data_IF_312669424197
#
_entry.id   IF_312669424197
#
_cell.length_a   1.000
_cell.length_b   1.000
_cell.length_c   1.000
_cell.angle_alpha   90.00
_cell.angle_beta   90.00
_cell.angle_gamma   90.00
#
_symmetry.space_group_name_H-M   'P 1'
#
loop_
_entity.id
_entity.type
_entity.pdbx_description
1 polymer ?
#
# COMPACT_ATOMS: atom_id res chain seq x y z
N UNK A 1 26.66 28.38 -0.35
CA UNK A 1 25.19 28.39 -0.85
C UNK A 1 24.39 26.94 -0.71
N UNK A 2 24.42 26.54 0.32
CA UNK A 2 23.85 25.17 0.75
C UNK A 2 22.00 25.20 0.98
N UNK A 3 21.53 24.94 -0.45
CA UNK A 3 20.51 24.62 -1.06
C UNK A 3 19.65 23.49 0.28
N UNK A 4 19.26 23.91 1.41
CA UNK A 4 18.70 23.15 2.34
C UNK A 4 17.43 22.28 1.65
N UNK A 5 17.32 21.43 0.33
CA UNK A 5 15.91 21.02 0.42
C UNK A 5 15.50 20.02 1.10
N UNK A 6 15.03 21.14 1.21
CA UNK A 6 13.38 20.60 2.38
C UNK A 6 12.74 19.08 1.81
N UNK A 7 13.47 17.98 2.03
CA UNK A 7 12.42 16.87 1.66
C UNK A 7 11.60 16.70 2.31
N UNK A 8 10.44 17.15 2.00
CA UNK A 8 8.98 17.00 2.80
C UNK A 8 9.19 15.42 2.74
N UNK A 9 8.69 15.21 3.93
CA UNK A 9 8.99 13.93 5.13
C UNK A 9 7.71 13.18 4.62
N UNK A 10 7.58 12.18 3.53
CA UNK A 10 7.12 11.56 2.94
C UNK A 10 7.53 10.33 4.07
N UNK A 11 6.40 10.01 4.55
CA UNK A 11 6.56 8.56 5.59
C UNK A 11 7.88 7.08 4.72
N UNK A 12 8.51 6.71 4.98
CA UNK A 12 9.22 5.72 4.82
C UNK A 12 8.68 4.79 3.36
N UNK A 13 9.13 4.88 2.26
CA UNK A 13 8.76 3.97 1.20
C UNK A 13 9.54 2.68 1.20
N UNK A 14 9.74 1.97 2.55
CA UNK A 14 10.13 0.69 2.72
C UNK A 14 9.19 0.29 3.38
N UNK A 15 8.67 -0.91 3.35
CA UNK A 15 7.55 -1.69 3.73
C UNK A 15 8.04 -1.96 5.67
N UNK A 16 6.92 -1.34 6.21
CA UNK A 16 7.17 -2.02 7.68
C UNK A 16 7.34 -3.31 7.46
N UNK A 17 7.80 -4.03 9.11
CA UNK A 17 7.78 -5.86 9.19
C UNK A 17 6.25 -5.99 8.84
N UNK A 18 5.25 -5.64 9.62
CA UNK A 18 3.70 -6.34 9.33
C UNK A 18 3.30 -6.43 7.94
N UNK A 19 3.56 -5.40 6.91
CA UNK A 19 3.68 -5.42 5.90
C UNK A 19 3.87 -6.59 5.24
N UNK A 20 5.30 -6.75 5.59
CA UNK A 20 6.08 -8.17 4.98
C UNK A 20 5.40 -8.86 4.92
N UNK A 21 4.96 -9.48 6.49
CA UNK A 21 4.46 -10.68 7.26
C UNK A 21 3.37 -10.97 6.34
N UNK A 22 2.53 -9.93 6.11
CA UNK A 22 1.00 -9.92 5.54
C UNK A 22 1.33 -10.50 4.18
N UNK A 23 2.11 -10.04 3.05
CA UNK A 23 2.59 -10.29 1.93
C UNK A 23 3.32 -12.11 1.91
N UNK A 24 4.00 -12.02 3.15
CA UNK A 24 4.37 -13.54 3.03
C UNK A 24 3.33 -14.54 3.09
N UNK A 25 2.41 -14.35 3.70
CA UNK A 25 0.64 -15.40 4.37
C UNK A 25 0.36 -14.97 2.80
N UNK A 26 -0.03 -14.18 2.32
CA UNK A 26 -0.87 -14.03 1.04
C UNK A 26 0.33 -14.89 0.02
N UNK A 27 1.14 -15.23 -0.21
CA UNK A 27 2.15 -15.49 -1.01
C UNK A 27 1.93 -17.30 -0.55
N UNK A 28 1.56 -17.35 0.66
CA UNK A 28 1.93 -19.06 1.09
C UNK A 28 0.78 -19.57 0.70
N UNK A 29 -0.45 -18.48 0.62
CA UNK A 29 -2.07 -19.04 0.34
C UNK A 29 -2.25 -19.25 -1.24
N UNK A 30 -1.61 -18.30 -1.69
CA UNK A 30 -1.75 -18.64 -3.18
C UNK A 30 -1.05 -19.71 -3.66
N UNK A 31 0.42 -19.94 -3.03
CA UNK A 31 0.58 -21.07 -3.39
C UNK A 31 -0.33 -22.26 -2.92
N UNK A 32 -0.86 -22.12 -1.94
CA UNK A 32 -1.85 -23.46 -1.60
C UNK A 32 -2.73 -23.60 -2.52
N UNK A 33 -3.70 -22.58 -2.52
CA UNK A 33 -4.97 -22.68 -2.85
C UNK A 33 -5.04 -22.27 -4.43
N UNK A 34 -4.14 -21.80 -5.36
CA UNK A 34 -4.14 -21.34 -6.21
C UNK A 34 -4.70 -20.41 -7.14
N UNK A 35 -5.08 -19.58 -6.12
CA UNK A 35 -6.32 -18.71 -6.52
C UNK A 35 -5.98 -17.33 -5.83
N UNK A 36 -6.71 -16.01 -6.01
CA UNK A 36 -6.67 -14.64 -5.86
C UNK A 36 -5.44 -14.06 -6.23
N UNK A 37 -5.93 -12.82 -6.59
CA UNK A 37 -4.80 -11.46 -6.28
C UNK A 37 -4.65 -12.01 -8.35
N UNK A 38 -3.95 -10.81 -8.88
CA UNK A 38 -3.59 -10.53 -10.04
C UNK A 38 -1.87 -10.89 -10.02
N UNK A 39 -1.37 -11.51 -11.05
CA UNK A 39 0.58 -10.99 -11.30
C UNK A 39 1.00 -10.16 -11.00
N UNK A 40 0.48 -8.63 -10.92
CA UNK A 40 0.27 -7.75 -10.11
C UNK A 40 0.58 -7.64 -8.83
N UNK A 41 -0.52 -8.17 -7.89
CA UNK A 41 -0.25 -8.15 -6.68
C UNK A 41 0.92 -9.52 -6.57
N UNK A 42 1.10 -10.65 -6.86
CA UNK A 42 1.64 -11.62 -6.82
C UNK A 42 3.40 -10.44 -6.62
N UNK A 43 3.48 -10.17 -7.76
CA UNK A 43 4.85 -9.57 -7.55
C UNK A 43 5.07 -8.49 -7.10
N UNK A 44 4.14 -7.33 -6.22
CA UNK A 44 4.04 -7.01 -5.42
C UNK A 44 4.17 -7.64 -4.00
N UNK A 45 3.63 -8.77 -3.50
CA UNK A 45 3.57 -9.30 -2.38
C UNK A 45 5.41 -9.75 -2.54
N UNK A 46 6.03 -10.01 -3.75
CA UNK A 46 7.35 -10.35 -2.85
C UNK A 46 7.95 -8.89 -3.16
N UNK A 47 7.86 -8.22 -3.33
CA UNK A 47 8.69 -7.02 -3.04
C UNK A 47 8.36 -6.23 -1.81
N UNK A 48 7.31 -6.51 -1.21
CA UNK A 48 6.72 -6.06 0.16
C UNK A 48 7.69 -7.15 0.74
N UNK A 49 7.42 -8.51 1.29
CA UNK A 49 8.23 -10.00 1.64
C UNK A 49 9.59 -9.22 1.52
N UNK A 50 9.92 -8.53 0.52
CA UNK A 50 11.41 -8.60 0.66
C UNK A 50 12.27 -7.43 1.23
N UNK A 51 10.94 -6.45 1.68
CA UNK A 51 11.36 -5.11 2.58
C UNK A 51 11.70 -4.35 1.24
N UNK A 52 11.47 -4.13 0.24
CA UNK A 52 12.01 -3.23 -0.94
C UNK A 52 11.33 -2.04 -0.83
N UNK A 53 12.05 -0.67 -1.32
CA UNK A 53 11.61 0.69 -1.30
C UNK A 53 11.06 0.60 -2.54
N UNK A 54 9.61 0.92 -2.17
CA UNK A 54 8.64 0.97 -3.35
C UNK A 54 8.84 2.69 -4.32
N UNK A 55 8.56 2.15 -5.69
CA UNK A 55 8.47 3.83 -5.89
C UNK A 55 7.52 4.70 -6.11
N UNK A 56 7.13 5.78 -6.01
CA UNK A 56 5.67 6.60 -5.76
C UNK A 56 4.80 6.05 -6.59
N UNK A 57 5.03 5.45 -7.68
CA UNK A 57 3.93 5.41 -8.95
C UNK A 57 3.15 4.14 -7.88
N UNK A 58 4.27 2.73 -7.69
CA UNK A 58 3.65 2.00 -6.94
C UNK A 58 3.07 2.25 -5.42
N UNK A 59 3.28 3.07 -4.90
CA UNK A 59 2.38 3.69 -3.60
C UNK A 59 0.98 4.23 -3.99
N UNK A 60 1.31 5.00 -5.03
CA UNK A 60 -0.37 5.79 -5.85
C UNK A 60 -1.19 4.57 -6.36
N UNK A 61 -0.29 3.15 -6.92
CA UNK A 61 -0.79 2.19 -6.94
C UNK A 61 -2.12 1.21 -5.87
N UNK A 62 -0.84 1.59 -4.62
CA UNK A 62 -1.75 0.35 -3.70
C UNK A 62 -2.47 1.32 -2.86
N UNK A 63 -2.13 2.35 -3.28
CA UNK A 63 -3.28 3.20 -2.33
C UNK A 63 -4.81 3.59 -3.17
N UNK A 64 -4.21 3.58 -4.45
CA UNK A 64 -6.01 3.25 -5.27
C UNK A 64 -6.67 1.70 -5.27
N UNK A 65 -6.19 0.71 -5.10
CA UNK A 65 -6.31 -0.57 -4.84
C UNK A 65 -6.49 -0.58 -3.73
N UNK A 66 -6.41 0.04 -2.55
CA UNK A 66 -7.55 0.19 -1.25
C UNK A 66 -7.91 0.65 -1.15
N UNK A 67 -7.85 2.33 -2.04
CA UNK A 67 -9.60 2.63 -1.83
C UNK A 67 -10.90 2.10 -3.02
N UNK A 68 -10.61 1.11 -3.34
CA UNK A 68 -11.62 0.42 -4.09
C UNK A 68 -12.46 -0.86 -2.88
N UNK A 69 -11.34 -1.44 -2.19
CA UNK A 69 -11.49 -2.31 -1.50
C UNK A 69 -12.59 -1.90 -0.44
N UNK A 70 -12.36 -0.63 0.05
CA UNK A 70 -13.06 0.03 1.63
C UNK A 70 -14.30 -0.28 1.25
N UNK A 71 -15.29 -0.88 0.01
CA UNK A 71 -16.18 -0.64 -0.13
C UNK A 71 -16.93 -2.11 -0.51
N UNK A 72 -16.30 -3.37 -0.16
CA UNK A 72 -16.37 -4.57 -0.91
C UNK A 72 -16.38 -5.88 -0.56
N UNK A 73 -15.58 -5.52 0.76
CA UNK A 73 -15.51 -6.89 1.73
C UNK A 73 -15.10 -7.21 3.65
N UNK A 74 -16.15 -7.27 3.98
CA UNK A 74 -15.80 -7.90 5.26
C UNK A 74 -17.29 -9.17 4.57
N UNK A 75 -16.88 -9.95 3.57
CA UNK A 75 -17.17 -11.11 3.33
C UNK A 75 -17.34 -11.87 5.04
N UNK A 76 -18.37 -12.68 4.92
CA UNK A 76 -18.55 -13.69 6.58
C UNK A 76 -17.67 -14.65 6.08
N UNK A 77 -16.35 -15.44 6.84
CA UNK A 77 -14.86 -15.47 6.25
C UNK A 77 -14.02 -14.77 5.80
N UNK A 78 -13.83 -13.25 6.26
CA UNK A 78 -12.74 -12.70 6.18
C UNK A 78 -11.52 -12.55 6.46
N UNK A 79 -10.72 -14.47 6.26
CA UNK A 79 -9.68 -14.71 7.22
C UNK A 79 -9.55 -16.05 7.48
N UNK A 80 -10.61 -16.85 7.30
CA UNK A 80 -10.65 -18.14 7.40
C UNK A 80 -9.31 -18.67 6.76
N UNK A 81 -8.45 -19.13 7.59
CA UNK A 81 -6.76 -19.68 6.76
C UNK A 81 -7.01 -21.07 6.03
N UNK A 82 -8.14 -22.06 6.72
CA UNK A 82 -8.71 -23.16 5.75
C UNK A 82 -9.04 -23.25 4.80
N UNK A 83 -9.55 -21.55 4.25
CA UNK A 83 -10.83 -21.78 3.06
C UNK A 83 -10.35 -20.31 2.98
N UNK A 84 -9.47 -19.40 2.85
CA UNK A 84 -9.40 -17.84 2.36
C UNK A 84 -9.96 -17.56 1.12
N UNK A 85 -10.76 -16.78 1.04
CA UNK A 85 -11.55 -16.17 -0.50
C UNK A 85 -10.54 -15.76 -1.37
N UNK A 86 -10.61 -15.60 -2.41
CA UNK A 86 -9.85 -15.14 -3.41
C UNK A 86 -9.65 -13.42 -3.48
N UNK A 87 -10.72 -13.20 -2.38
CA UNK A 87 -10.60 -11.33 -1.67
C UNK A 87 -9.44 -10.95 -1.01
N UNK A 88 -9.53 -12.49 0.02
CA UNK A 88 -8.41 -12.25 1.30
C UNK A 88 -7.14 -12.83 1.20
N UNK A 89 -6.76 -13.69 0.14
CA UNK A 89 -5.71 -13.39 -0.67
C UNK A 89 -4.83 -12.50 -1.69
N UNK A 90 -5.85 -11.57 -2.27
CA UNK A 90 -5.20 -10.74 -2.63
C UNK A 90 -5.49 -9.41 -1.60
N UNK A 91 -5.83 -9.35 -0.58
CA UNK A 91 -5.95 -8.12 0.40
C UNK A 91 -4.40 -8.65 0.66
N UNK A 92 -4.00 -9.63 1.19
CA UNK A 92 -2.33 -10.15 1.89
C UNK A 92 -1.52 -9.86 0.80
N UNK A 93 -1.26 -10.17 -0.09
CA UNK A 93 -0.59 -9.91 -1.03
C UNK A 93 -0.51 -8.49 -1.13
N UNK A 94 -1.34 -7.53 -0.99
CA UNK A 94 -1.11 -6.09 -1.31
C UNK A 94 -0.44 -5.83 0.33
N UNK A 95 -0.33 -6.65 1.20
CA UNK A 95 0.07 -6.18 2.41
C UNK A 95 -1.10 -6.37 3.59
N UNK A 96 -2.01 -6.68 3.31
CA UNK A 96 -2.87 -6.54 4.28
C UNK A 96 -3.53 -5.12 4.86
N UNK A 97 -3.94 -5.25 6.44
CA UNK A 97 -4.21 -4.09 7.53
C UNK A 97 -3.22 -3.54 7.28
N UNK A 98 -2.30 -3.54 7.56
CA UNK A 98 -0.98 -2.83 7.67
C UNK A 98 -0.69 -2.23 6.45
N UNK A 99 -0.08 -3.11 5.42
CA UNK A 99 -0.02 -2.40 4.15
C UNK A 99 -1.26 -1.56 3.83
N UNK A 100 -2.63 -1.14 3.78
CA UNK A 100 -3.68 -0.34 4.21
C UNK A 100 -3.74 0.94 4.71
N UNK A 101 -2.88 0.40 6.31
CA UNK A 101 -3.21 1.34 6.73
C UNK A 101 -1.59 2.14 6.35
N UNK A 102 -0.71 2.20 6.16
CA UNK A 102 0.65 2.07 5.73
C UNK A 102 0.51 3.15 4.27
N UNK A 103 -0.36 2.81 3.55
CA UNK A 103 -0.82 3.38 2.26
C UNK A 103 -1.49 4.59 2.14
N UNK A 104 -2.48 4.02 3.52
CA UNK A 104 -3.12 5.65 3.87
C UNK A 104 -2.42 7.15 4.81
N UNK A 105 -1.37 6.23 5.29
CA UNK A 105 -0.24 7.21 5.54
C UNK A 105 0.36 7.95 4.57
N UNK A 106 0.68 7.18 3.44
CA UNK A 106 1.88 8.03 2.71
C UNK A 106 0.42 8.79 1.57
N UNK A 107 -0.66 8.34 1.49
CA UNK A 107 -1.74 9.15 0.86
C UNK A 107 -2.06 10.42 1.60
N UNK A 108 -1.96 10.65 2.81
CA UNK A 108 -2.36 12.08 3.52
C UNK A 108 -1.21 12.72 3.32
N UNK A 109 0.28 11.99 3.41
CA UNK A 109 1.48 13.17 3.00
C UNK A 109 1.27 13.67 1.45
N UNK A 110 0.71 12.95 1.00
CA UNK A 110 0.62 13.24 -0.59
C UNK A 110 -0.08 14.34 -0.39
N UNK A 111 -1.47 14.40 -0.15
CA UNK A 111 -2.57 15.34 -0.05
C UNK A 111 -2.39 16.92 0.96
N UNK A 112 -1.60 16.65 1.95
CA UNK A 112 -0.70 17.78 2.66
C UNK A 112 -0.12 18.33 2.11
N UNK A 113 1.53 17.71 1.05
CA UNK A 113 1.90 18.29 -0.14
C UNK A 113 1.66 19.21 -0.64
N UNK A 114 0.18 18.51 -1.51
CA UNK A 114 -0.35 19.18 -2.87
C UNK A 114 -1.01 20.39 -1.96
N UNK A 115 -1.77 20.06 -0.92
CA UNK A 115 -2.39 21.31 -0.10
C UNK A 115 -1.46 22.71 -0.47
N UNK A 116 0.08 22.18 0.23
CA UNK A 116 0.68 23.76 0.88
C UNK A 116 1.02 24.34 -0.49
N UNK A 117 1.64 22.87 -1.32
CA UNK A 117 1.87 23.87 -2.70
C UNK A 117 1.02 24.56 -3.11
N UNK A 118 0.00 24.28 -3.21
CA UNK A 118 -1.45 25.52 -3.93
C UNK A 118 -1.58 26.56 -3.07
N UNK A 119 -1.47 26.06 -2.09
CA UNK A 119 -1.14 27.60 -0.91
C UNK A 119 -0.20 28.39 -1.60
N UNK A 120 1.22 28.21 -1.50
CA UNK A 120 1.87 28.83 -1.81
C UNK A 120 2.05 29.59 -3.14
N UNK A 121 1.53 28.62 -4.21
CA UNK A 121 1.22 29.43 -5.21
C UNK A 121 -0.07 30.15 -5.44
N UNK A 122 -0.80 30.39 -4.83
CA UNK A 122 -2.03 31.08 -4.42
C UNK A 122 -1.25 32.45 -3.78
N UNK A 123 -0.49 32.60 -2.69
CA UNK A 123 0.31 33.52 -2.03
C UNK A 123 0.92 34.35 -2.72
N UNK A 124 2.02 33.57 -4.18
CA UNK A 124 3.09 34.46 -4.76
C UNK A 124 2.27 35.07 -5.89
N UNK A 125 1.06 35.35 -5.87
CA UNK A 125 0.87 35.89 -7.46
C UNK A 125 -0.38 36.91 -6.83
N UNK A 126 -0.61 37.34 -5.50
CA UNK A 126 -1.03 38.65 -4.93
C UNK A 126 -0.10 39.23 -4.55
#
# INVERSE_FOLDING_TARGET
MQHIEKAEEYPSRVPPPEVAVAAERGLKLRTQFRRGGTMAAIARARDLKNRRPLSEQTMRRMIRYFKRLKSESRAENFGNEENPSTGYIAWLLWGGDAGKAWAEEHKQAMEKAKSEARTRRFSRQG
#
